data_IF_287046999782
#
_entry.id   IF_287046999782
#
_cell.length_a   1.000
_cell.length_b   1.000
_cell.length_c   1.000
_cell.angle_alpha   90.00
_cell.angle_beta   90.00
_cell.angle_gamma   90.00
#
_symmetry.space_group_name_H-M   'P 1'
#
loop_
_entity.id
_entity.type
_entity.pdbx_description
1 polymer ?
#
# COMPACT_ATOMS: atom_id res chain seq x y z
N UNK A 1 1.24 15.09 -10.09
CA UNK A 1 1.47 13.95 -11.91
C UNK A 1 0.56 15.81 -12.73
N UNK A 2 1.74 15.83 -13.45
CA UNK A 2 1.32 17.07 -14.63
C UNK A 2 0.02 16.57 -15.46
N UNK A 3 -1.06 17.42 -15.92
CA UNK A 3 -1.98 17.46 -16.72
C UNK A 3 -1.63 15.56 -17.54
N UNK A 4 -0.40 16.19 -18.09
CA UNK A 4 -0.50 14.57 -19.29
C UNK A 4 -0.43 13.61 -18.49
N UNK A 5 -0.32 13.18 -17.46
CA UNK A 5 -0.19 12.01 -16.91
C UNK A 5 -1.42 11.30 -15.79
N UNK A 6 -2.15 12.40 -15.73
CA UNK A 6 -3.51 12.27 -14.70
C UNK A 6 -4.56 10.71 -15.74
N UNK A 7 -4.96 10.03 -14.55
CA UNK A 7 -5.72 9.50 -15.30
C UNK A 7 -5.31 8.30 -16.43
N UNK A 8 -4.10 8.57 -16.60
CA UNK A 8 -3.07 7.71 -17.38
C UNK A 8 -2.16 6.50 -17.16
N UNK A 9 -1.56 6.93 -15.67
CA UNK A 9 -1.03 5.77 -14.67
C UNK A 9 -1.78 4.72 -14.33
N UNK A 10 -1.57 3.18 -14.23
CA UNK A 10 -2.04 2.50 -13.46
C UNK A 10 -0.96 1.81 -12.32
N UNK A 11 0.36 2.09 -12.42
CA UNK A 11 1.14 1.85 -11.60
C UNK A 11 2.33 2.81 -11.50
N UNK A 12 3.41 2.96 -10.34
CA UNK A 12 4.32 3.88 -10.34
C UNK A 12 5.24 3.02 -9.85
N UNK A 13 6.22 2.56 -10.02
CA UNK A 13 8.04 2.21 -9.60
C UNK A 13 8.60 3.25 -9.42
N UNK A 14 9.20 3.42 -8.54
CA UNK A 14 10.80 4.33 -8.31
C UNK A 14 12.02 3.24 -7.99
N UNK A 15 12.78 2.98 -8.03
CA UNK A 15 14.21 2.23 -8.00
C UNK A 15 15.05 3.39 -7.23
N UNK A 16 15.70 2.67 -6.26
CA UNK A 16 16.58 2.88 -5.23
C UNK A 16 17.05 1.84 -4.83
N UNK A 17 18.67 2.73 -5.03
CA UNK A 17 19.31 1.45 -4.12
C UNK A 17 20.05 2.76 -2.77
N UNK A 18 20.38 2.14 -1.53
CA UNK A 18 20.89 0.55 -1.33
C UNK A 18 19.49 -0.59 -0.38
N UNK A 19 19.80 -1.40 0.35
CA UNK A 19 19.43 -2.19 1.30
C UNK A 19 18.16 -2.98 0.71
N UNK A 20 18.45 -3.76 -0.27
CA UNK A 20 17.34 -4.66 -0.50
C UNK A 20 16.14 -4.91 -0.32
N UNK A 21 15.33 -3.45 -0.43
CA UNK A 21 14.05 -3.75 0.06
C UNK A 21 12.87 -3.02 -0.53
N UNK A 22 11.95 -3.52 -0.41
CA UNK A 22 10.50 -3.45 -1.53
C UNK A 22 9.52 -2.59 -0.57
N UNK A 23 9.66 -1.22 -1.03
CA UNK A 23 8.65 -0.35 -0.75
C UNK A 23 7.11 -0.28 -0.79
N UNK A 24 6.49 -0.15 -0.20
CA UNK A 24 4.89 0.19 -0.56
C UNK A 24 4.74 1.21 0.05
N UNK A 25 3.73 2.40 -0.13
CA UNK A 25 3.04 3.54 0.79
C UNK A 25 2.75 2.88 2.01
N UNK A 26 2.36 4.04 2.97
CA UNK A 26 3.40 5.43 2.97
C UNK A 26 4.65 5.22 3.38
N UNK A 27 5.62 6.69 3.47
CA UNK A 27 6.81 6.75 3.69
C UNK A 27 6.75 7.88 4.39
N UNK A 28 5.74 9.11 4.75
CA UNK A 28 5.90 9.91 5.29
C UNK A 28 5.67 10.24 6.71
N UNK A 29 4.97 8.64 7.05
CA UNK A 29 4.71 8.95 9.07
C UNK A 29 5.01 7.14 9.21
N UNK A 30 4.96 6.75 9.97
CA UNK A 30 4.76 5.31 11.19
C UNK A 30 3.40 5.14 11.24
N UNK A 31 3.48 3.86 11.27
CA UNK A 31 1.26 3.61 11.38
C UNK A 31 0.76 4.43 10.23
N UNK A 32 1.11 4.80 9.22
CA UNK A 32 -0.24 5.30 8.05
C UNK A 32 -0.25 4.89 7.02
N UNK A 33 -1.20 4.05 6.71
CA UNK A 33 -1.24 2.72 5.61
C UNK A 33 -2.50 3.36 4.51
N UNK A 34 -2.29 2.88 3.36
CA UNK A 34 -2.99 3.23 2.02
C UNK A 34 -4.71 2.46 2.32
N UNK A 35 -5.85 2.55 1.81
CA UNK A 35 -6.86 1.08 2.09
C UNK A 35 -6.40 0.05 1.36
N UNK A 36 -5.65 0.06 0.66
CA UNK A 36 -5.48 -0.92 0.05
C UNK A 36 -3.75 -1.79 0.25
N UNK A 37 -3.55 -1.49 1.96
CA UNK A 37 -2.15 -1.98 1.67
C UNK A 37 -2.24 -3.44 2.04
N UNK A 38 -3.30 -4.29 2.27
CA UNK A 38 -3.10 -5.86 2.10
C UNK A 38 -2.82 -6.10 0.88
N UNK A 39 -3.43 -5.70 -0.43
CA UNK A 39 -2.81 -6.03 -1.95
C UNK A 39 -1.49 -5.45 -1.99
N UNK A 40 -1.27 -4.40 -1.72
CA UNK A 40 0.31 -3.85 -1.79
C UNK A 40 1.30 -4.67 -1.38
N UNK A 41 1.06 -4.77 -0.09
CA UNK A 41 1.84 -6.07 0.97
C UNK A 41 2.35 -7.88 0.02
N UNK A 42 0.98 -7.85 -0.52
CA UNK A 42 1.04 -9.49 -0.76
C UNK A 42 1.18 -9.39 -1.80
N UNK A 43 1.14 -8.31 -3.03
CA UNK A 43 2.15 -8.30 -4.24
C UNK A 43 3.09 -8.01 -4.19
N UNK A 44 3.45 -6.90 -3.00
CA UNK A 44 5.24 -6.59 -3.03
C UNK A 44 5.93 -8.21 -2.29
N UNK A 45 5.33 -9.42 -1.34
CA UNK A 45 5.97 -10.49 -0.94
C UNK A 45 5.61 -10.98 -2.16
N UNK A 46 4.91 -11.66 -3.22
CA UNK A 46 5.00 -11.80 -4.50
C UNK A 46 6.20 -11.81 -5.56
N UNK A 47 6.69 -10.28 -5.63
CA UNK A 47 7.53 -9.58 -6.05
C UNK A 47 9.26 -9.91 -5.70
N UNK A 48 8.97 -9.65 -3.78
CA UNK A 48 10.20 -10.36 -3.62
C UNK A 48 10.69 -11.83 -3.23
N UNK A 49 9.76 -12.51 -3.57
CA UNK A 49 9.65 -13.86 -3.68
C UNK A 49 10.14 -14.83 -5.32
N UNK A 50 9.73 -14.06 -5.83
CA UNK A 50 10.07 -13.90 -7.58
C UNK A 50 11.46 -13.65 -7.74
N UNK A 51 12.03 -12.13 -7.44
CA UNK A 51 13.32 -12.26 -7.28
C UNK A 51 14.24 -13.13 -6.63
N UNK A 52 13.71 -13.72 -5.47
CA UNK A 52 14.91 -14.05 -4.77
C UNK A 52 14.84 -15.69 -5.32
N UNK A 53 13.85 -15.99 -5.87
CA UNK A 53 14.67 -17.26 -7.14
C UNK A 53 15.66 -17.07 -7.74
N UNK A 54 16.03 -16.14 -8.66
CA UNK A 54 16.95 -15.98 -9.08
C UNK A 54 18.66 -16.32 -8.83
N UNK A 55 18.82 -15.73 -7.74
CA UNK A 55 20.16 -15.81 -6.85
C UNK A 55 20.11 -16.23 -5.31
N UNK A 56 19.18 -16.05 -5.10
CA UNK A 56 18.78 -16.17 -3.38
C UNK A 56 18.52 -14.91 -2.56
N UNK A 57 18.99 -14.09 -3.08
CA UNK A 57 18.97 -12.63 -2.70
C UNK A 57 17.37 -12.18 -1.74
N UNK A 58 17.30 -11.78 -0.30
CA UNK A 58 16.58 -11.94 0.64
C UNK A 58 16.06 -10.47 0.19
N UNK A 59 14.69 -9.99 0.00
CA UNK A 59 14.47 -8.68 -0.15
C UNK A 59 13.51 -8.67 0.92
N UNK A 60 13.46 -7.27 1.54
CA UNK A 60 12.31 -7.42 2.91
C UNK A 60 11.31 -6.28 2.52
N UNK A 61 9.66 -6.94 2.94
CA UNK A 61 9.19 -5.64 2.23
C UNK A 61 8.22 -5.33 3.08
N UNK A 62 8.16 -3.89 3.43
CA UNK A 62 7.29 -3.15 4.18
C UNK A 62 7.12 -1.42 3.91
N UNK A 63 6.49 -0.70 4.36
CA UNK A 63 6.40 0.64 4.33
C UNK A 63 7.90 1.43 4.95
N UNK A 64 7.88 2.46 3.93
CA UNK A 64 9.47 3.10 4.35
C UNK A 64 9.60 3.79 5.19
N UNK A 65 8.65 4.10 6.10
CA UNK A 65 8.48 4.23 8.04
C UNK A 65 8.74 3.03 8.54
N UNK A 66 8.88 1.87 8.39
CA UNK A 66 8.82 1.05 9.27
C UNK A 66 10.58 0.55 8.58
N UNK A 67 10.67 0.48 7.63
CA UNK A 67 11.76 -0.81 7.29
C UNK A 67 13.26 0.04 6.28
N UNK A 68 13.31 1.22 6.54
CA UNK A 68 14.41 2.11 6.23
C UNK A 68 15.55 2.24 6.97
N UNK A 69 16.75 1.44 6.99
CA UNK A 69 18.03 0.83 7.55
C UNK A 69 19.02 1.41 6.66
N UNK A 70 20.46 2.05 6.80
CA UNK A 70 21.32 2.59 6.34
C UNK A 70 22.32 2.04 6.30
N UNK A 71 22.81 0.61 5.32
CA UNK A 71 24.80 0.52 5.03
C UNK A 71 24.67 0.17 3.49
N UNK A 72 25.56 1.21 2.70
CA UNK A 72 26.37 0.64 1.58
C UNK A 72 25.62 1.15 0.40
N UNK A 73 26.50 2.29 -0.40
CA UNK A 73 26.22 3.05 -1.80
C UNK A 73 26.96 2.52 -2.92
N UNK A 74 28.01 0.98 -2.44
CA UNK A 74 28.79 1.40 -3.67
C UNK A 74 28.79 -0.52 -3.49
N UNK A 75 28.76 -0.31 -5.10
CA UNK A 75 28.23 -2.10 -5.83
C UNK A 75 29.53 -2.40 -6.75
N UNK A 76 29.65 -3.63 -6.74
CA UNK A 76 30.71 -4.01 -7.48
C UNK A 76 30.02 -4.17 -9.09
N UNK A 77 30.85 -3.92 -9.85
CA UNK A 77 30.53 -3.46 -11.72
C UNK A 77 30.16 -5.19 -11.73
N UNK A 78 30.11 -6.26 -11.10
CA UNK A 78 29.67 -7.37 -11.99
C UNK A 78 28.50 -8.05 -11.41
N UNK A 79 28.07 -7.19 -10.40
CA UNK A 79 26.98 -7.37 -9.81
C UNK A 79 25.55 -6.18 -10.44
N UNK A 80 26.12 -5.77 -11.36
CA UNK A 80 24.79 -4.60 -11.91
C UNK A 80 23.97 -5.53 -13.14
N UNK A 81 24.55 -6.43 -13.67
CA UNK A 81 23.90 -7.33 -14.33
C UNK A 81 22.69 -8.66 -13.70
N UNK A 82 23.30 -9.00 -12.77
CA UNK A 82 22.73 -10.29 -11.33
C UNK A 82 21.60 -9.27 -11.10
N UNK A 83 21.90 -7.91 -10.59
CA UNK A 83 21.03 -7.17 -10.10
C UNK A 83 19.61 -6.70 -10.69
N UNK A 84 20.34 -6.33 -12.10
CA UNK A 84 18.66 -5.86 -12.93
C UNK A 84 18.01 -6.92 -13.33
N UNK A 85 18.44 -8.11 -13.51
CA UNK A 85 17.56 -9.60 -13.51
C UNK A 85 16.71 -10.12 -12.77
N UNK A 86 17.08 -10.07 -11.06
CA UNK A 86 16.59 -10.43 -9.93
C UNK A 86 15.59 -9.39 -9.82
N UNK A 87 16.32 -7.94 -9.90
CA UNK A 87 14.87 -6.93 -10.19
C UNK A 87 13.75 -7.21 -11.09
N UNK A 88 14.06 -6.91 -12.32
CA UNK A 88 13.18 -7.83 -13.51
C UNK A 88 12.23 -8.79 -12.96
N UNK A 89 12.40 -9.79 -12.04
CA UNK A 89 11.46 -10.48 -12.07
C UNK A 89 10.08 -9.98 -10.82
N UNK A 90 10.96 -9.27 -9.49
CA UNK A 90 10.39 -8.42 -9.19
C UNK A 90 9.21 -7.26 -9.74
N UNK A 91 9.55 -6.75 -11.05
CA UNK A 91 9.36 -5.77 -11.66
C UNK A 91 7.58 -6.53 -12.68
N UNK A 92 7.93 -7.43 -12.92
CA UNK A 92 7.05 -8.42 -13.44
C UNK A 92 5.25 -8.76 -12.94
N UNK A 93 6.11 -9.02 -11.80
CA UNK A 93 5.03 -9.41 -10.92
C UNK A 93 4.06 -8.36 -10.08
N UNK A 94 4.56 -6.94 -10.50
CA UNK A 94 3.88 -5.93 -10.35
C UNK A 94 3.11 -5.76 -11.98
N UNK A 95 4.05 -5.92 -12.84
CA UNK A 95 3.17 -5.50 -14.03
C UNK A 95 2.00 -6.18 -14.13
N UNK A 96 2.07 -7.97 -14.13
CA UNK A 96 1.16 -8.73 -14.22
C UNK A 96 0.03 -8.38 -13.23
N UNK A 97 0.43 -8.20 -11.85
CA UNK A 97 -1.00 -7.84 -10.57
C UNK A 97 -1.96 -6.72 -11.20
N UNK A 98 -0.99 -6.04 -11.87
CA UNK A 98 -1.82 -4.29 -12.44
C UNK A 98 -2.91 -4.51 -13.54
N UNK A 99 -2.34 -5.22 -14.69
CA UNK A 99 -2.85 -5.97 -16.27
C UNK A 99 -4.27 -6.40 -15.35
N UNK A 100 -4.20 -7.63 -14.54
CA UNK A 100 -4.93 -8.39 -14.09
C UNK A 100 -6.09 -7.38 -13.19
N UNK A 101 -5.54 -6.71 -12.84
CA UNK A 101 -6.96 -5.39 -11.52
C UNK A 101 -7.51 -5.16 -12.92
N UNK A 102 -6.55 -4.14 -14.07
CA UNK A 102 -7.29 -3.72 -14.87
C UNK A 102 -8.46 -4.54 -15.82
N UNK A 103 -7.81 -5.84 -15.88
CA UNK A 103 -8.73 -6.55 -16.79
C UNK A 103 -9.92 -7.01 -16.10
N UNK A 104 -9.88 -6.88 -14.60
CA UNK A 104 -11.34 -7.55 -13.67
C UNK A 104 -12.03 -6.04 -13.34
N UNK A 105 -11.25 -4.99 -13.73
CA UNK A 105 -12.31 -3.82 -13.94
C UNK A 105 -13.05 -3.80 -15.18
N UNK A 106 -13.07 -4.59 -16.34
CA UNK A 106 -14.00 -4.60 -16.90
C UNK A 106 -15.55 -4.07 -17.00
N UNK A 107 -16.18 -3.22 -17.80
CA UNK A 107 -17.54 -3.09 -17.18
C UNK A 107 -18.58 -3.82 -17.59
N UNK A 108 -18.85 -3.79 -16.35
CA UNK A 108 -20.39 -4.73 -16.50
C UNK A 108 -21.11 -3.52 -16.09
N UNK A 109 -22.39 -3.97 -16.77
CA UNK A 109 -22.99 -2.57 -17.62
C UNK A 109 -23.45 -1.86 -16.29
N UNK A 110 -23.92 -0.66 -16.56
CA UNK A 110 -23.84 1.07 -15.26
C UNK A 110 -25.45 0.36 -14.75
N UNK A 111 -25.52 -0.64 -13.51
CA UNK A 111 -26.05 -0.60 -12.53
C UNK A 111 -24.44 -0.39 -11.12
N UNK A 112 -24.86 1.00 -10.98
CA UNK A 112 -23.71 1.31 -9.63
C UNK A 112 -23.89 0.65 -8.49
N UNK A 113 -22.63 -0.46 -8.58
CA UNK A 113 -22.71 -0.99 -7.71
C UNK A 113 -23.53 -0.76 -6.38
N UNK A 114 -24.37 -0.88 -5.68
CA UNK A 114 -25.07 -0.20 -4.51
C UNK A 114 -23.44 -0.38 -3.35
N UNK A 115 -22.85 0.85 -3.25
CA UNK A 115 -21.87 0.79 -2.34
C UNK A 115 -22.68 -0.04 -1.27
N UNK A 116 -22.30 -1.14 -0.92
CA UNK A 116 -22.03 -1.28 0.81
C UNK A 116 -21.88 -0.63 1.34
N UNK A 117 -22.41 0.51 1.86
CA UNK A 117 -21.52 1.38 3.17
C UNK A 117 -21.97 0.43 4.20
N UNK A 118 -20.91 0.10 4.55
CA UNK A 118 -20.81 -0.63 5.78
C UNK A 118 -20.76 0.35 6.75
N UNK A 119 -21.71 1.22 7.20
CA UNK A 119 -22.49 2.29 8.54
C UNK A 119 -22.23 1.48 9.51
N UNK A 120 -20.83 2.21 10.32
CA UNK A 120 -20.76 1.28 11.23
C UNK A 120 -21.57 3.03 12.45
N UNK A 121 -22.44 2.54 13.06
CA UNK A 121 -23.16 3.31 13.74
C UNK A 121 -24.22 2.65 13.13
N UNK A 122 -25.78 3.70 13.90
CA UNK A 122 -27.09 2.70 13.91
C UNK A 122 -27.42 2.77 12.40
N UNK A 123 -26.57 3.42 11.67
CA UNK A 123 -27.12 4.00 9.97
C UNK A 123 -28.35 5.13 9.46
N UNK A 124 -28.87 6.46 11.25
CA UNK A 124 -29.74 6.67 10.61
C UNK A 124 -29.12 7.99 10.22
N UNK A 125 -30.18 9.08 9.04
CA UNK A 125 -29.46 10.22 8.48
C UNK A 125 -29.34 11.19 9.79
N UNK A 126 -27.89 12.05 9.86
CA UNK A 126 -27.38 12.52 10.54
C UNK A 126 -26.42 11.63 11.13
N UNK A 127 -26.72 10.25 11.05
CA UNK A 127 -25.90 9.27 12.10
C UNK A 127 -23.93 9.47 11.97
N UNK A 128 -23.33 9.52 12.81
CA UNK A 128 -21.80 9.54 12.77
C UNK A 128 -21.56 7.59 11.91
N UNK A 129 -20.60 8.23 11.64
CA UNK A 129 -20.05 7.23 11.09
C UNK A 129 -18.24 7.09 10.72
N UNK A 130 -17.61 5.48 10.61
CA UNK A 130 -16.22 5.66 10.10
C UNK A 130 -16.58 5.35 8.88
N UNK A 131 -15.57 6.36 7.86
CA UNK A 131 -15.03 6.42 6.68
C UNK A 131 -13.97 4.92 6.35
N UNK A 132 -13.56 4.52 7.13
CA UNK A 132 -12.37 3.54 6.62
C UNK A 132 -12.82 2.12 7.83
N UNK A 133 -13.25 1.08 7.37
CA UNK A 133 -13.86 -0.15 7.73
C UNK A 133 -12.86 -0.75 8.69
N UNK A 134 -11.37 -0.15 8.81
CA UNK A 134 -10.16 -0.93 9.43
C UNK A 134 -10.58 0.18 10.94
N UNK A 135 -11.34 1.27 11.31
CA UNK A 135 -11.13 2.00 12.39
C UNK A 135 -11.27 0.86 13.48
N UNK A 136 -12.72 0.92 13.52
CA UNK A 136 -13.12 -0.37 14.88
C UNK A 136 -11.72 -1.38 15.47
N UNK A 137 -11.02 -1.92 14.52
CA UNK A 137 -9.70 -2.99 14.49
C UNK A 137 -8.76 -2.08 15.16
N UNK A 138 -8.24 -0.55 14.74
CA UNK A 138 -7.01 0.35 14.84
C UNK A 138 -7.40 0.40 16.65
N UNK A 139 -9.10 0.80 16.49
CA UNK A 139 -8.81 1.36 18.16
C UNK A 139 -8.82 0.44 18.92
N UNK A 140 -9.27 -0.67 18.66
CA UNK A 140 -9.10 -1.92 19.72
C UNK A 140 -7.59 -2.10 19.91
N UNK A 141 -7.06 -2.13 19.04
CA UNK A 141 -5.41 -2.83 18.81
C UNK A 141 -4.33 -1.72 19.58
N UNK A 142 -4.79 -0.63 19.12
CA UNK A 142 -4.14 0.73 19.78
C UNK A 142 -5.04 1.99 20.53
N UNK A 143 -5.10 1.80 21.62
CA UNK A 143 -5.87 2.89 21.92
C UNK A 143 -5.69 4.59 21.86
N UNK A 144 -4.60 4.69 21.97
CA UNK A 144 -4.19 6.30 21.83
C UNK A 144 -4.14 6.46 20.58
N UNK A 145 -4.47 6.12 19.32
CA UNK A 145 -4.65 6.64 18.18
C UNK A 145 -5.56 7.79 17.92
N UNK A 146 -6.61 7.79 18.79
CA UNK A 146 -7.29 8.98 19.00
C UNK A 146 -6.91 10.20 19.29
N UNK A 147 -5.87 9.91 20.13
CA UNK A 147 -5.04 10.72 20.58
C UNK A 147 -3.58 11.94 19.60
N UNK A 148 -2.87 10.26 19.37
CA UNK A 148 -1.67 10.43 18.77
C UNK A 148 -1.24 10.78 17.37
N UNK A 149 -2.91 10.90 16.69
CA UNK A 149 -3.20 10.92 14.94
C UNK A 149 -4.16 11.47 14.97
N UNK A 150 -5.06 13.07 16.05
CA UNK A 150 -5.99 13.48 16.42
C UNK A 150 -6.99 13.83 14.76
N UNK A 151 -5.74 14.08 13.80
CA UNK A 151 -6.56 15.20 12.28
C UNK A 151 -7.02 13.46 11.72
N UNK A 152 -6.19 12.46 11.33
CA UNK A 152 -6.33 11.62 10.43
C UNK A 152 -7.74 10.62 11.12
N UNK A 153 -7.23 10.15 12.49
CA UNK A 153 -8.38 9.70 13.35
C UNK A 153 -9.97 10.52 13.52
N UNK A 154 -10.00 12.02 13.63
CA UNK A 154 -11.58 12.39 13.67
C UNK A 154 -11.79 12.61 11.87
N UNK A 155 -11.18 12.73 11.22
CA UNK A 155 -11.91 12.68 9.62
C UNK A 155 -12.03 11.13 9.11
N UNK A 156 -11.45 10.44 9.41
CA UNK A 156 -11.66 8.49 9.02
C UNK A 156 -12.14 7.94 9.89
N UNK A 157 -12.23 7.61 11.23
CA UNK A 157 -12.75 7.47 12.31
C UNK A 157 -13.40 7.88 13.30
N UNK A 158 -14.34 8.93 13.40
CA UNK A 158 -14.93 10.20 14.03
C UNK A 158 -15.99 8.62 14.92
N UNK A 159 -16.42 8.04 14.18
CA UNK A 159 -17.66 7.04 15.46
C UNK A 159 -16.94 6.14 16.53
N UNK A 160 -15.39 5.68 16.43
CA UNK A 160 -14.58 4.71 16.54
C UNK A 160 -13.71 5.44 17.54
N UNK A 161 -13.92 6.63 17.40
CA UNK A 161 -12.94 7.48 18.47
C UNK A 161 -13.56 8.50 19.15
N UNK A 162 -15.53 8.08 19.21
CA UNK A 162 -15.76 9.22 20.03
C UNK A 162 -15.37 10.56 19.69
N UNK A 163 -15.42 11.15 18.63
CA UNK A 163 -15.48 12.60 18.23
C UNK A 163 -16.89 13.28 17.52
N UNK A 164 -17.78 12.04 18.03
CA UNK A 164 -19.24 12.28 17.41
C UNK A 164 -19.70 11.26 18.07
#
# INVERSE_FOLDING_TARGET
LSRRYRGRVDAFITLHTYSQIWIHPYGHRKDSYPGDIRELYDVGKKAAKALQKVYGTKYVVGSGADTLYWDGFILDESELIPTARETWEGVKVVASAVVERIQQQQPEAIEAPKAKRFRFGDGTEGSCYDLRHACKRWVAERPELCRTVPIFMRENCAYSCGKC
#
